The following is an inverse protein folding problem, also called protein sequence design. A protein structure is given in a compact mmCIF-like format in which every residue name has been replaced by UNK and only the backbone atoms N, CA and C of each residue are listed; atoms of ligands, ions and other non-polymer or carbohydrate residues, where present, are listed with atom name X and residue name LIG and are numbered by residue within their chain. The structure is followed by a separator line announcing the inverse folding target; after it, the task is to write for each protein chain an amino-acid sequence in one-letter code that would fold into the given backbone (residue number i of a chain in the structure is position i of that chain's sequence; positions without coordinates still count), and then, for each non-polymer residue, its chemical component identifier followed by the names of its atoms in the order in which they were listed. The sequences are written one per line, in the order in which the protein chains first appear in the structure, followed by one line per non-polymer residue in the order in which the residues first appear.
data_IF_890279792811
#
_entry.id   IF_890279792811
#
_cell.length_a   1.000
_cell.length_b   1.000
_cell.length_c   1.000
_cell.angle_alpha   90.00
_cell.angle_beta   90.00
_cell.angle_gamma   90.00
#
_symmetry.space_group_name_H-M   'P 1'
#
loop_
_entity.id
_entity.type
_entity.pdbx_description
1 polymer ?
#
# COMPACT_ATOMS: atom_id res chain seq x y z
N UNK A 1 6.02 -5.99 2.86
CA UNK A 1 4.43 -6.29 4.28
C UNK A 1 4.84 -5.37 5.51
N UNK A 2 3.66 -4.77 5.68
CA UNK A 2 3.60 -4.06 7.08
C UNK A 2 3.04 -4.60 7.84
N UNK A 3 3.37 -4.43 9.28
CA UNK A 3 2.61 -4.49 10.63
C UNK A 3 1.73 -3.44 10.87
N UNK A 4 0.34 -3.72 10.68
CA UNK A 4 -1.00 -2.50 11.30
C UNK A 4 -1.27 -2.86 12.56
N UNK A 5 -1.08 -3.21 13.76
CA UNK A 5 -1.99 -2.44 15.09
C UNK A 5 -3.27 -2.90 14.77
N UNK A 6 -3.96 -4.12 14.70
CA UNK A 6 -5.29 -4.28 15.13
C UNK A 6 -5.41 -3.87 16.45
N UNK A 7 -6.26 -3.18 16.80
CA UNK A 7 -7.46 -2.55 17.80
C UNK A 7 -7.94 -3.81 18.77
N UNK A 8 -7.13 -4.45 19.73
CA UNK A 8 -7.60 -5.57 20.40
C UNK A 8 -6.79 -6.77 20.25
N UNK A 9 -5.95 -6.60 19.26
CA UNK A 9 -5.30 -7.98 18.68
C UNK A 9 -3.72 -7.82 18.52
N UNK A 10 -2.91 -8.47 19.34
CA UNK A 10 -1.18 -8.72 19.48
C UNK A 10 -1.46 -9.13 17.89
N UNK A 11 -0.24 -8.10 17.11
CA UNK A 11 0.09 -8.50 16.17
C UNK A 11 1.45 -8.08 16.23
N UNK A 12 2.46 -9.91 16.01
CA UNK A 12 3.23 -9.78 16.05
C UNK A 12 4.82 -9.62 15.03
N UNK A 13 3.66 -9.82 13.42
CA UNK A 13 4.25 -10.28 12.51
C UNK A 13 3.70 -9.66 11.42
N UNK A 14 4.16 -8.98 10.63
CA UNK A 14 3.51 -8.44 8.98
C UNK A 14 2.42 -9.42 8.29
N UNK A 15 1.41 -8.36 8.49
CA UNK A 15 0.15 -8.31 8.51
C UNK A 15 -0.97 -8.24 6.95
N UNK A 16 0.27 -7.45 6.51
CA UNK A 16 -0.68 -6.30 5.19
C UNK A 16 0.87 -6.71 3.74
N UNK A 17 -0.03 -6.57 2.85
CA UNK A 17 1.24 -6.31 1.94
C UNK A 17 0.22 -5.04 0.90
N UNK A 18 1.10 -4.56 -0.06
CA UNK A 18 0.69 -3.18 -1.10
C UNK A 18 1.64 -3.13 -2.08
N UNK A 19 1.39 -3.08 -3.19
CA UNK A 19 1.98 -2.50 -4.41
C UNK A 19 2.44 -0.98 -4.17
N UNK A 20 3.58 -0.84 -4.21
CA UNK A 20 3.80 0.45 -4.74
C UNK A 20 3.73 1.16 -5.86
N UNK A 21 3.13 2.26 -5.67
CA UNK A 21 2.50 2.75 -7.46
C UNK A 21 3.22 3.77 -7.76
N UNK A 22 3.91 4.62 -6.59
CA UNK A 22 4.82 5.87 -6.88
C UNK A 22 4.02 6.70 -7.62
N UNK A 23 4.29 7.86 -8.20
CA UNK A 23 3.24 9.43 -8.09
C UNK A 23 1.94 9.17 -9.49
N UNK A 24 2.04 7.92 -9.62
CA UNK A 24 0.99 7.97 -10.93
C UNK A 24 0.35 6.35 -10.38
N UNK A 25 -0.78 6.49 -9.67
CA UNK A 25 -1.96 5.55 -9.34
C UNK A 25 -3.07 5.21 -10.25
N UNK A 26 -2.87 5.87 -11.35
CA UNK A 26 -4.01 5.35 -12.52
C UNK A 26 -3.75 3.72 -12.71
N UNK A 27 -5.22 3.29 -13.04
CA UNK A 27 -5.70 1.79 -13.21
C UNK A 27 -6.00 2.24 -14.69
N UNK A 28 -5.26 0.97 -15.61
CA UNK A 28 -5.49 1.14 -16.94
C UNK A 28 -6.63 0.13 -17.09
N UNK A 29 -7.08 -1.49 -16.17
CA UNK A 29 -7.65 -1.84 -16.10
C UNK A 29 -9.45 -1.78 -15.79
N UNK A 30 -9.59 -0.56 -15.43
CA UNK A 30 -10.84 -0.01 -14.65
C UNK A 30 -10.78 1.27 -14.42
N UNK A 31 -12.08 2.07 -14.83
CA UNK A 31 -12.54 3.09 -14.56
C UNK A 31 -12.63 3.16 -12.08
N UNK A 32 -11.47 4.52 -12.14
CA UNK A 32 -11.30 4.60 -11.25
C UNK A 32 -11.03 6.05 -10.12
N UNK A 33 -11.75 6.64 -9.45
CA UNK A 33 -11.70 8.33 -8.97
C UNK A 33 -9.95 8.23 -8.91
N UNK A 34 -10.18 9.91 -9.20
CA UNK A 34 -8.65 10.70 -8.93
C UNK A 34 -8.54 10.58 -7.51
N UNK A 35 -7.21 10.20 -7.02
CA UNK A 35 -6.65 10.24 -5.72
C UNK A 35 -6.49 11.44 -5.31
N UNK A 36 -5.82 12.68 -6.44
CA UNK A 36 -5.91 14.00 -5.87
C UNK A 36 -4.27 14.04 -5.37
N UNK A 37 -3.51 15.13 -5.11
CA UNK A 37 -1.89 14.90 -4.72
C UNK A 37 -0.91 14.31 -5.60
N UNK A 38 0.24 14.72 -5.19
CA UNK A 38 1.15 14.37 -5.68
C UNK A 38 1.73 12.64 -5.28
N UNK A 39 0.93 11.66 -4.61
CA UNK A 39 1.75 10.51 -3.97
C UNK A 39 2.73 11.17 -3.43
N UNK A 40 3.64 9.55 -2.77
CA UNK A 40 3.31 8.07 -3.60
C UNK A 40 2.64 7.38 -2.68
N UNK A 41 2.15 6.52 -3.96
CA UNK A 41 0.18 6.07 -3.64
C UNK A 41 0.67 4.92 -3.59
N UNK A 42 0.07 3.56 -2.97
CA UNK A 42 -0.13 2.37 -2.68
C UNK A 42 -1.52 1.66 -2.89
N UNK A 43 -1.29 0.90 -3.70
CA UNK A 43 -2.41 -0.14 -4.06
C UNK A 43 -2.47 -1.44 -3.11
N UNK A 44 -3.85 -1.17 -1.45
CA UNK A 44 -3.37 -1.90 -0.55
C UNK A 44 -4.76 -2.94 -0.60
N UNK A 45 -4.58 -4.14 -0.27
CA UNK A 45 -6.05 -4.89 -0.28
C UNK A 45 -5.82 -5.10 1.85
N UNK A 46 -7.17 -4.50 2.10
CA UNK A 46 -7.51 -4.70 3.58
C UNK A 46 -7.98 -5.95 4.07
N UNK A 47 -8.03 -6.67 4.82
CA UNK A 47 -8.92 -7.64 5.18
C UNK A 47 -10.65 -7.42 5.36
N UNK A 48 -11.11 -8.37 4.88
CA UNK A 48 -12.45 -8.32 4.86
C UNK A 48 -13.43 -6.63 4.22
N UNK A 49 -12.43 -5.89 3.28
CA UNK A 49 -12.95 -4.93 2.68
C UNK A 49 -12.27 -5.17 0.96
N UNK A 50 -12.79 -4.39 -0.09
CA UNK A 50 -12.12 -4.13 -1.26
C UNK A 50 -10.74 -3.71 -1.43
N UNK A 51 -9.82 -4.22 -2.08
CA UNK A 51 -8.54 -3.23 -2.16
C UNK A 51 -8.70 -1.82 -2.96
N UNK A 52 -7.93 -0.96 -2.14
CA UNK A 52 -8.10 0.63 -2.38
C UNK A 52 -6.45 0.89 -2.99
N UNK A 53 -6.93 2.11 -3.32
CA UNK A 53 -5.14 2.99 -3.86
C UNK A 53 -5.73 4.40 -2.97
N UNK A 54 -4.65 3.87 -1.70
CA UNK A 54 -4.18 5.10 -0.86
C UNK A 54 -3.04 5.80 -1.11
N UNK A 55 -2.94 7.12 -0.49
CA UNK A 55 -1.41 7.58 -0.14
C UNK A 55 -0.62 6.76 1.02
N UNK A 56 1.30 6.63 0.01
CA UNK A 56 1.85 6.04 1.19
C UNK A 56 2.25 7.13 2.01
N UNK A 57 1.43 7.25 3.17
CA UNK A 57 2.18 8.41 4.34
C UNK A 57 2.76 8.03 5.58
N UNK A 58 2.95 8.51 6.36
CA UNK A 58 3.51 8.26 7.82
C UNK A 58 3.17 7.20 8.37
N UNK A 59 2.30 7.11 8.61
CA UNK A 59 1.47 5.67 8.94
C UNK A 59 1.77 4.66 8.84
N UNK A 60 1.59 4.70 7.37
CA UNK A 60 2.14 2.97 6.60
C UNK A 60 3.99 3.07 7.06
N UNK A 61 4.76 4.00 6.26
CA UNK A 61 6.07 4.31 5.89
C UNK A 61 7.04 3.96 7.64
N UNK A 62 6.27 4.30 8.86
CA UNK A 62 6.87 3.67 10.09
C UNK A 62 6.74 2.27 10.23
N UNK A 63 5.63 2.04 9.49
CA UNK A 63 5.03 0.26 10.09
C UNK A 63 5.41 -0.63 8.75
N UNK A 64 6.44 -0.36 7.70
CA UNK A 64 6.99 -1.26 6.53
C UNK A 64 8.29 -2.17 7.34
N UNK A 65 7.70 -3.36 7.15
CA UNK A 65 9.23 -4.63 7.65
C UNK A 65 10.05 -5.39 6.64
N UNK A 66 9.18 -4.76 5.04
CA UNK A 66 9.94 -5.53 4.22
C UNK A 66 9.58 -5.11 2.91
N UNK A 67 10.37 -4.88 2.23
CA UNK A 67 10.03 -4.27 0.78
C UNK A 67 10.79 -5.12 -0.19
N UNK A 68 9.89 -6.08 -1.10
CA UNK A 68 10.25 -6.58 -1.78
C UNK A 68 10.27 -6.07 -3.62
N UNK A 69 11.12 -5.55 -4.07
CA UNK A 69 11.41 -5.35 -5.74
C UNK A 69 12.07 -6.33 -6.64
N UNK A 70 11.54 -6.10 -7.70
CA UNK A 70 12.30 -7.13 -8.16
C UNK A 70 13.70 -6.38 -9.09
N UNK A 71 14.13 -7.58 -9.19
CA UNK A 71 16.11 -7.41 -9.36
C UNK A 71 16.12 -5.99 -10.44
N UNK A 72 15.43 -6.81 -11.26
CA UNK A 72 15.91 -5.94 -12.88
C UNK A 72 14.76 -4.92 -12.85
N UNK A 73 13.99 -4.48 -12.21
CA UNK A 73 12.98 -3.48 -12.50
C UNK A 73 13.75 -1.93 -12.67
N UNK A 74 13.59 -1.62 -13.78
CA UNK A 74 14.22 0.37 -13.96
C UNK A 74 12.89 0.93 -14.09
N UNK A 75 12.67 2.02 -12.96
CA UNK A 75 11.19 2.93 -13.06
C UNK A 75 11.38 3.56 -15.21
#
# INVERSE_FOLDING_TARGET
MFQIPTVGRPCHFPNHAAIYLGADASLHSEDSPALGGSGPFIYHHMPGRLAAREVYGWSMANRVKLILRHKEYTP
#
